data_IF_523936729972
#
_entry.id   IF_523936729972
#
_cell.length_a   1.000
_cell.length_b   1.000
_cell.length_c   1.000
_cell.angle_alpha   90.00
_cell.angle_beta   90.00
_cell.angle_gamma   90.00
#
_symmetry.space_group_name_H-M   'P 1'
#
loop_
_entity.id
_entity.type
_entity.pdbx_description
1 polymer ?
#
# COMPACT_ATOMS: atom_id res chain seq x y z
N UNK A 1 -12.71 16.76 10.58
CA UNK A 1 -12.01 16.00 10.23
C UNK A 1 -12.75 14.64 9.78
N UNK A 2 -11.92 13.74 9.04
CA UNK A 2 -12.64 12.94 8.07
C UNK A 2 -12.68 11.65 8.97
N UNK A 3 -13.18 10.98 8.50
CA UNK A 3 -12.98 9.80 9.32
C UNK A 3 -12.09 8.54 8.60
N UNK A 4 -11.15 8.19 9.96
CA UNK A 4 -10.40 7.12 9.94
C UNK A 4 -10.22 5.89 9.11
N UNK A 5 -9.95 5.41 7.99
CA UNK A 5 -10.15 4.43 7.37
C UNK A 5 -8.49 3.50 7.32
N UNK A 6 -8.91 2.23 7.33
CA UNK A 6 -8.36 1.89 7.46
C UNK A 6 -7.83 0.98 5.77
N UNK A 7 -7.16 0.96 5.15
CA UNK A 7 -7.01 0.65 3.72
C UNK A 7 -5.27 -0.62 3.76
N UNK A 8 -6.21 -1.46 3.40
CA UNK A 8 -5.30 -2.57 3.50
C UNK A 8 -4.82 -2.99 2.13
N UNK A 9 -3.69 -3.31 1.76
CA UNK A 9 -3.18 -3.93 0.17
C UNK A 9 -2.39 -4.97 0.05
N UNK A 10 -2.42 -5.98 -0.85
CA UNK A 10 -1.71 -7.15 -1.28
C UNK A 10 0.17 -6.68 -1.60
N UNK A 11 -0.04 -5.29 -2.30
CA UNK A 11 1.27 -4.89 -2.66
C UNK A 11 1.07 -3.61 -2.28
N UNK A 12 2.32 -2.93 -2.67
CA UNK A 12 2.37 -1.40 -2.96
C UNK A 12 1.67 -0.82 -4.03
N UNK A 13 0.43 0.15 -3.75
CA UNK A 13 0.18 0.04 -4.76
C UNK A 13 1.12 1.26 -5.83
N UNK A 14 2.12 1.90 -6.04
CA UNK A 14 3.08 2.46 -6.72
C UNK A 14 4.07 1.77 -7.13
N UNK A 15 4.79 1.77 -8.50
CA UNK A 15 3.83 2.59 -8.96
C UNK A 15 3.02 2.20 -9.73
N UNK A 16 2.15 2.50 -10.47
CA UNK A 16 0.78 2.27 -11.41
C UNK A 16 1.23 1.97 -12.40
N UNK A 17 2.33 0.81 -13.01
CA UNK A 17 3.05 0.33 -14.06
C UNK A 17 1.82 -0.97 -14.56
N UNK A 18 1.25 -1.45 -13.46
CA UNK A 18 0.36 -2.83 -14.22
C UNK A 18 -0.87 -3.02 -13.51
N UNK A 19 -2.14 -3.34 -13.67
CA UNK A 19 -3.37 -3.46 -14.01
C UNK A 19 -3.62 -3.60 -11.67
N UNK A 20 -3.23 -4.18 -11.36
CA UNK A 20 -3.72 -4.29 -10.06
C UNK A 20 -3.18 -3.33 -9.48
N UNK A 21 -1.80 -2.05 -9.49
CA UNK A 21 -1.38 -1.36 -8.94
C UNK A 21 -2.29 -0.04 -9.13
N UNK A 22 -2.50 -0.14 -10.40
CA UNK A 22 -3.76 0.91 -10.92
C UNK A 22 -4.97 1.04 -10.38
N UNK A 23 -5.69 0.10 -10.41
CA UNK A 23 -6.97 -0.40 -9.75
C UNK A 23 -6.74 0.29 -8.00
N UNK A 24 -5.79 -0.64 -7.62
CA UNK A 24 -5.57 0.28 -6.07
C UNK A 24 -5.04 1.19 -5.78
N UNK A 25 -4.48 1.89 -6.32
CA UNK A 25 -3.81 3.28 -6.67
C UNK A 25 -5.33 4.76 -6.85
N UNK A 26 -5.95 4.30 -7.29
CA UNK A 26 -6.96 5.31 -7.76
C UNK A 26 -7.83 4.75 -6.83
N UNK A 27 -8.34 3.61 -6.70
CA UNK A 27 -9.27 3.70 -5.24
C UNK A 27 -8.52 4.35 -3.63
N UNK A 28 -7.20 4.05 -3.70
CA UNK A 28 -6.72 4.84 -2.48
C UNK A 28 -6.90 6.72 -2.75
N UNK A 29 -6.58 6.79 -3.87
CA UNK A 29 -6.51 8.38 -4.50
C UNK A 29 -7.77 9.01 -3.93
N UNK A 30 -9.27 8.06 -4.53
CA UNK A 30 -10.56 8.05 -4.32
C UNK A 30 -10.94 8.65 -2.85
N UNK A 31 -10.41 7.55 -2.08
CA UNK A 31 -10.68 7.46 -0.72
C UNK A 31 -9.94 8.44 0.23
N UNK A 32 -8.92 9.32 -0.18
CA UNK A 32 -8.30 10.42 0.18
C UNK A 32 -8.46 11.16 0.28
N UNK A 33 -9.96 11.46 -0.50
CA UNK A 33 -10.80 13.04 -0.59
C UNK A 33 -12.10 12.97 0.06
N UNK A 34 -12.18 11.73 1.16
CA UNK A 34 -13.14 11.67 1.76
C UNK A 34 -12.83 11.44 3.25
N UNK A 35 -11.38 10.28 3.44
CA UNK A 35 -11.36 9.63 4.92
C UNK A 35 -9.88 10.06 4.87
N UNK A 36 -9.96 10.03 6.09
CA UNK A 36 -8.17 10.05 6.49
C UNK A 36 -7.53 8.72 6.72
N UNK A 37 -7.14 8.30 5.32
CA UNK A 37 -6.32 7.06 5.26
C UNK A 37 -5.28 6.50 5.78
N UNK A 38 -5.28 5.54 6.73
CA UNK A 38 -4.38 4.73 7.12
C UNK A 38 -3.93 3.07 6.44
N UNK A 39 -2.89 3.31 5.77
CA UNK A 39 -2.40 2.05 4.78
C UNK A 39 -1.38 1.16 5.37
N UNK A 40 -2.01 -0.47 5.48
CA UNK A 40 -1.05 -1.65 5.76
C UNK A 40 -1.02 -1.97 4.28
N UNK A 41 0.52 -2.49 3.74
CA UNK A 41 0.67 -3.37 2.67
C UNK A 41 1.79 -3.58 2.57
N UNK A 42 2.08 -5.14 1.70
CA UNK A 42 3.44 -5.52 1.59
C UNK A 42 4.37 -5.01 0.68
N UNK A 43 5.23 -5.46 0.84
CA UNK A 43 6.21 -5.04 -0.20
C UNK A 43 7.59 -6.63 -0.65
N UNK A 44 6.75 -7.12 -1.90
CA UNK A 44 7.17 -8.07 -2.60
C UNK A 44 8.69 -8.16 -3.09
N UNK A 45 9.06 -6.64 -3.47
CA UNK A 45 10.42 -6.46 -4.40
C UNK A 45 11.08 -5.43 -3.18
N UNK A 46 12.33 -5.46 -2.92
CA UNK A 46 12.86 -4.70 -2.19
C UNK A 46 13.33 -3.15 -3.21
N UNK A 47 13.61 -3.35 -4.31
CA UNK A 47 13.10 -2.02 -5.01
C UNK A 47 11.57 -1.18 -4.90
N UNK A 48 10.79 -1.94 -4.61
CA UNK A 48 9.30 -1.13 -4.28
C UNK A 48 9.32 -0.69 -2.89
N UNK A 49 10.18 -0.65 -2.10
CA UNK A 49 10.53 -0.18 -0.74
C UNK A 49 10.64 1.35 -0.95
N UNK A 50 11.37 2.11 -2.20
CA UNK A 50 11.47 3.13 -2.14
C UNK A 50 10.20 4.19 -2.69
N UNK A 51 8.89 3.57 -3.13
CA UNK A 51 7.86 4.21 -3.22
C UNK A 51 7.03 4.47 -1.81
N UNK A 52 7.71 4.02 -0.70
CA UNK A 52 7.30 3.97 0.54
C UNK A 52 6.52 5.65 0.74
N UNK A 53 7.57 6.30 0.33
CA UNK A 53 7.44 8.04 0.83
C UNK A 53 6.34 8.59 -0.32
N UNK A 54 6.34 8.18 -1.54
CA UNK A 54 5.34 8.19 -2.16
C UNK A 54 3.72 8.00 -2.07
N UNK A 55 4.00 6.95 -1.33
CA UNK A 55 2.56 7.21 -1.10
C UNK A 55 2.09 7.23 0.41
N UNK A 56 2.96 6.96 1.18
CA UNK A 56 2.60 8.11 2.66
C UNK A 56 2.33 9.65 2.34
N UNK A 57 2.23 9.84 1.14
CA UNK A 57 1.86 11.53 0.92
C UNK A 57 0.25 10.99 0.46
N UNK A 58 -0.21 10.54 -0.11
CA UNK A 58 -1.40 10.13 0.29
C UNK A 58 -2.37 9.14 1.68
N UNK A 59 -1.31 9.42 2.62
CA UNK A 59 -2.64 8.82 3.56
C UNK A 59 -1.85 9.70 4.79
N UNK A 60 -2.44 9.58 5.90
CA UNK A 60 -2.19 9.86 7.42
C UNK A 60 -1.27 9.06 8.19
N UNK A 61 -1.19 7.42 7.78
CA UNK A 61 0.23 6.83 8.39
C UNK A 61 0.08 5.22 7.10
N UNK A 62 1.03 5.66 6.91
CA UNK A 62 1.82 3.96 5.98
C UNK A 62 2.30 3.21 6.66
N UNK A 63 2.27 1.96 6.95
CA UNK A 63 2.78 0.50 7.24
C UNK A 63 2.85 -0.79 6.12
N UNK A 64 4.47 -0.25 5.60
CA UNK A 64 4.73 -1.32 4.56
C UNK A 64 5.68 -2.05 5.19
N UNK A 65 5.20 -3.60 5.03
CA UNK A 65 6.37 -4.49 5.89
C UNK A 65 6.72 -5.77 4.53
N UNK A 66 7.87 -6.14 4.34
CA UNK A 66 8.63 -6.85 3.85
C UNK A 66 7.84 -8.11 3.56
N UNK A 67 7.69 -8.52 2.28
CA UNK A 67 7.01 -10.17 2.03
C UNK A 67 8.46 -11.06 2.15
N UNK A 68 9.09 -11.89 3.21
CA UNK A 68 9.88 -12.89 2.81
C UNK A 68 9.47 -14.16 2.29
N UNK A 69 9.64 -14.17 1.02
CA UNK A 69 9.28 -15.29 0.19
C UNK A 69 9.83 -16.56 0.73
N UNK A 70 11.02 -16.54 1.94
CA UNK A 70 11.11 -18.15 2.48
C UNK A 70 10.16 -18.18 3.47
N UNK A 71 9.31 -17.14 4.45
CA UNK A 71 8.53 -17.56 5.85
C UNK A 71 7.67 -18.01 4.94
N UNK A 72 6.73 -17.25 3.52
CA UNK A 72 5.72 -17.70 3.25
C UNK A 72 5.66 -19.63 2.29
N UNK A 73 6.77 -19.73 2.49
CA UNK A 73 7.21 -21.12 2.22
C UNK A 73 7.07 -22.54 3.09
N UNK A 74 7.83 -21.88 4.34
CA UNK A 74 8.15 -22.67 5.49
C UNK A 74 6.77 -23.00 6.08
N UNK A 75 5.75 -22.29 5.85
CA UNK A 75 4.25 -22.91 6.31
C UNK A 75 3.81 -23.67 5.17
N UNK A 76 4.19 -25.02 5.02
CA UNK A 76 3.48 -25.92 4.15
C UNK A 76 2.74 -26.97 5.21
#
# INVERSE_FOLDING_TARGET
MKEPLLYLCHRIPFPPNKGDKITTFNVLKYLQQHYDIHLGCFVDDAFDTRYQEDVAQYCVSSQCIPLSRTYSKLKG
#
